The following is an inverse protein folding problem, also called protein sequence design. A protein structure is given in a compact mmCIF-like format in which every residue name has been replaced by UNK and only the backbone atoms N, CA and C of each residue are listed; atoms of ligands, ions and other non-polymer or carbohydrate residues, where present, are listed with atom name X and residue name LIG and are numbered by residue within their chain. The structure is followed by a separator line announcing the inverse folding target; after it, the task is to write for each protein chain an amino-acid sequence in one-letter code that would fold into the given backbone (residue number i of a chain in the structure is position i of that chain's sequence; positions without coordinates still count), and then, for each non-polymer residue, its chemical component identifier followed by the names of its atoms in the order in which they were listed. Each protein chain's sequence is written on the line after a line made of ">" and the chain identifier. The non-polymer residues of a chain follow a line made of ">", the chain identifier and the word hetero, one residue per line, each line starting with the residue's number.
data_IF_307270630152
#
_entry.id   IF_307270630152
#
_cell.length_a   1.000
_cell.length_b   1.000
_cell.length_c   1.000
_cell.angle_alpha   90.00
_cell.angle_beta   90.00
_cell.angle_gamma   90.00
#
_symmetry.space_group_name_H-M   'P 1'
#
loop_
_entity.id
_entity.type
_entity.pdbx_description
1 polymer ?
#
# COMPACT_ATOMS: atom_id res chain seq x y z
N UNK A 1 13.36 -17.60 11.59
CA UNK A 1 12.33 -16.12 11.21
C UNK A 1 12.39 -15.70 9.73
N UNK A 2 12.73 -16.72 8.83
CA UNK A 2 12.65 -16.31 7.35
C UNK A 2 11.12 -16.85 6.90
N UNK A 3 10.14 -17.47 7.48
CA UNK A 3 8.75 -17.76 7.08
C UNK A 3 7.88 -16.55 6.88
N UNK A 4 8.07 -15.81 7.74
CA UNK A 4 7.27 -14.50 8.12
C UNK A 4 7.35 -13.54 6.77
N UNK A 5 8.44 -13.41 6.20
CA UNK A 5 8.69 -12.37 5.30
C UNK A 5 8.37 -12.74 3.73
N UNK A 6 8.70 -14.37 4.07
CA UNK A 6 8.45 -14.84 2.45
C UNK A 6 6.72 -14.93 2.43
N UNK A 7 6.11 -15.24 3.40
CA UNK A 7 4.77 -15.06 2.83
C UNK A 7 3.92 -13.63 2.73
N UNK A 8 4.54 -13.33 3.21
CA UNK A 8 4.56 -11.08 2.95
C UNK A 8 4.68 -11.01 1.61
N UNK A 9 5.75 -11.27 1.16
CA UNK A 9 6.62 -10.78 -0.34
C UNK A 9 5.64 -12.10 -1.65
N UNK A 10 4.96 -13.24 -1.01
CA UNK A 10 4.13 -13.87 -2.09
C UNK A 10 2.46 -13.30 -2.16
N UNK A 11 2.05 -12.73 -0.96
CA UNK A 11 0.89 -12.44 -0.71
C UNK A 11 1.00 -11.13 -1.67
N UNK A 12 2.04 -10.18 -1.55
CA UNK A 12 2.31 -9.21 -2.31
C UNK A 12 2.11 -9.07 -3.89
N UNK A 13 3.21 -9.91 -4.01
CA UNK A 13 3.72 -10.25 -5.65
C UNK A 13 2.09 -10.78 -6.41
N UNK A 14 1.40 -11.58 -5.44
CA UNK A 14 0.00 -12.13 -5.76
C UNK A 14 -1.05 -10.68 -5.95
N UNK A 15 -1.03 -10.20 -5.10
CA UNK A 15 -1.80 -9.17 -5.01
C UNK A 15 -1.67 -8.03 -6.17
N UNK A 16 -0.53 -7.53 -6.52
CA UNK A 16 0.36 -7.32 -7.76
C UNK A 16 -0.38 -7.47 -9.01
N UNK A 17 -0.23 -8.77 -9.18
CA UNK A 17 -1.00 -9.54 -10.37
C UNK A 17 -2.01 -9.50 -10.86
N UNK A 18 -2.89 -9.00 -9.57
CA UNK A 18 -3.70 -9.73 -9.30
C UNK A 18 -5.34 -7.86 -9.63
N UNK A 19 -4.67 -7.36 -9.25
CA UNK A 19 -4.46 -6.04 -9.59
C UNK A 19 -4.44 -4.96 -10.88
N UNK A 20 -3.35 -5.50 -11.26
CA UNK A 20 -3.13 -5.63 -12.60
C UNK A 20 -3.89 -6.15 -13.60
N UNK A 21 -4.41 -7.10 -13.87
CA UNK A 21 -4.61 -8.03 -14.38
C UNK A 21 -6.17 -6.95 -14.04
N UNK A 22 -7.00 -6.79 -13.22
CA UNK A 22 -8.12 -5.99 -12.61
C UNK A 22 -8.33 -4.65 -13.74
N UNK A 23 -7.28 -3.89 -13.18
CA UNK A 23 -6.78 -2.64 -13.39
C UNK A 23 -6.88 -2.34 -15.28
N UNK A 24 -6.65 -3.24 -15.96
CA UNK A 24 -6.40 -3.84 -17.55
C UNK A 24 -7.75 -3.99 -18.00
N UNK A 25 -8.91 -4.41 -17.23
CA UNK A 25 -10.16 -5.13 -17.60
C UNK A 25 -10.57 -4.21 -17.39
N UNK A 26 -10.83 -2.88 -16.23
CA UNK A 26 -11.19 -1.88 -16.78
C UNK A 26 -11.15 -0.81 -17.10
N UNK A 27 -9.92 -0.76 -18.15
CA UNK A 27 -9.75 0.22 -19.28
C UNK A 27 -8.97 1.26 -18.45
N UNK A 28 -8.47 1.25 -17.22
CA UNK A 28 -7.80 2.12 -16.23
C UNK A 28 -6.28 2.21 -17.00
N UNK A 29 -5.94 3.10 -16.72
CA UNK A 29 -4.51 3.71 -17.69
C UNK A 29 -3.20 3.67 -16.85
N UNK A 30 -3.93 4.87 -15.95
CA UNK A 30 -2.87 5.19 -14.26
C UNK A 30 -4.04 5.05 -13.65
N UNK A 31 -2.94 4.73 -11.96
CA UNK A 31 -3.67 5.21 -11.21
C UNK A 31 -2.33 5.49 -9.80
N UNK A 32 -2.87 6.69 -9.25
CA UNK A 32 -1.92 7.54 -8.82
C UNK A 32 -2.56 7.29 -7.18
N UNK A 33 -2.23 6.83 -6.16
CA UNK A 33 -2.02 7.32 -4.34
C UNK A 33 -1.26 7.75 -3.70
N UNK A 34 -1.48 8.68 -2.86
CA UNK A 34 -1.02 9.18 -1.82
C UNK A 34 -0.46 8.42 -0.57
N UNK A 35 0.31 8.74 0.04
CA UNK A 35 0.50 8.02 1.24
C UNK A 35 0.73 9.25 1.78
N UNK A 36 0.48 9.54 3.61
CA UNK A 36 1.57 10.16 4.31
C UNK A 36 1.73 9.48 5.84
N UNK A 37 2.48 9.14 6.60
CA UNK A 37 3.14 8.43 7.71
C UNK A 37 3.52 9.10 8.63
N UNK A 38 3.51 9.40 10.27
CA UNK A 38 3.50 10.15 11.18
C UNK A 38 2.71 9.58 12.05
N UNK A 39 3.69 9.71 13.19
CA UNK A 39 3.82 9.03 15.06
C UNK A 39 3.01 7.58 14.90
N UNK A 40 3.13 6.93 13.81
CA UNK A 40 2.96 4.99 14.28
C UNK A 40 1.58 5.14 13.37
N UNK A 41 1.28 6.07 12.83
CA UNK A 41 0.01 6.08 11.98
C UNK A 41 0.35 6.26 10.31
N UNK A 42 -0.05 5.22 9.51
CA UNK A 42 -0.14 5.70 8.21
C UNK A 42 -1.51 5.81 7.28
N UNK A 43 -1.35 6.58 6.51
CA UNK A 43 -2.65 6.52 5.69
C UNK A 43 -2.61 6.97 4.27
N UNK A 44 -3.65 6.51 3.42
CA UNK A 44 -3.57 6.69 1.75
C UNK A 44 -4.61 7.61 1.45
N UNK A 45 -4.43 8.16 0.01
CA UNK A 45 -5.35 8.85 -0.47
C UNK A 45 -6.45 8.35 -0.84
N UNK A 46 -7.69 8.51 -1.30
CA UNK A 46 -8.63 7.91 -2.60
C UNK A 46 -7.32 7.71 -3.69
N UNK A 47 -7.89 7.08 -4.59
CA UNK A 47 -6.82 7.12 -6.00
C UNK A 47 -7.18 7.74 -6.89
N UNK A 48 -6.45 8.78 -7.35
CA UNK A 48 -6.50 9.50 -8.81
C UNK A 48 -6.53 9.01 -10.21
N UNK A 49 -7.69 8.47 -10.95
CA UNK A 49 -8.02 7.69 -11.67
C UNK A 49 -7.27 8.08 -13.05
N UNK A 50 -6.99 7.72 -14.74
CA UNK A 50 -7.22 8.21 -15.86
C UNK A 50 -7.79 6.94 -16.37
N UNK A 51 -8.47 7.28 -17.38
CA UNK A 51 -9.24 8.32 -17.25
C UNK A 51 -10.32 8.24 -16.04
N UNK A 52 -10.78 9.51 -15.44
CA UNK A 52 -11.48 9.46 -14.24
C UNK A 52 -12.55 9.30 -14.44
N UNK A 53 -13.27 8.98 -15.26
CA UNK A 53 -14.92 8.62 -15.91
C UNK A 53 -14.55 7.38 -15.10
N UNK A 54 -13.56 6.45 -14.91
CA UNK A 54 -13.48 5.18 -14.31
C UNK A 54 -13.44 4.85 -12.71
N UNK A 55 -12.99 6.17 -12.24
CA UNK A 55 -12.86 5.83 -10.96
C UNK A 55 -14.17 5.30 -9.92
N UNK A 56 -15.43 5.45 -10.16
CA UNK A 56 -16.49 5.21 -9.81
C UNK A 56 -16.42 3.54 -9.59
N UNK A 57 -15.85 2.81 -10.40
CA UNK A 57 -15.68 1.25 -10.69
C UNK A 57 -14.96 0.97 -9.63
N UNK A 58 -13.97 1.77 -8.55
CA UNK A 58 -13.28 1.53 -7.83
C UNK A 58 -13.87 0.83 -6.37
N UNK A 59 -15.08 1.29 -6.18
CA UNK A 59 -16.26 1.48 -5.11
C UNK A 59 -17.10 0.56 -6.27
N UNK A 60 -17.02 -0.44 -6.85
CA UNK A 60 -17.95 -0.83 -6.84
C UNK A 60 -17.43 -2.82 -7.45
N UNK A 61 -16.42 -2.46 -8.17
CA UNK A 61 -15.57 -3.72 -8.77
C UNK A 61 -14.62 -4.52 -8.00
N UNK A 62 -14.79 -5.93 -7.61
CA UNK A 62 -14.07 -6.93 -6.79
C UNK A 62 -12.73 -7.32 -7.78
N UNK A 63 -11.79 -7.84 -6.62
CA UNK A 63 -10.57 -8.68 -6.74
C UNK A 63 -10.19 -9.38 -5.76
N UNK A 64 -10.01 -10.55 -6.46
CA UNK A 64 -9.58 -11.38 -5.30
C UNK A 64 -7.82 -10.78 -4.87
N UNK A 65 -7.94 -11.00 -3.32
CA UNK A 65 -6.52 -10.24 -2.51
C UNK A 65 -6.01 -11.60 -1.84
N UNK A 66 -4.45 -12.20 -1.88
CA UNK A 66 -4.20 -12.40 -0.74
C UNK A 66 -3.45 -11.70 0.71
N UNK A 67 -4.33 -12.49 1.44
CA UNK A 67 -4.23 -12.04 3.34
C UNK A 67 -3.11 -12.55 3.59
N UNK A 68 -2.19 -12.47 4.28
CA UNK A 68 -1.34 -13.21 5.77
C UNK A 68 -2.22 -13.37 6.49
N UNK A 69 -2.69 -14.17 6.94
CA UNK A 69 -3.41 -14.35 8.59
C UNK A 69 -1.99 -15.45 9.52
N UNK A 70 -2.32 -14.51 10.25
CA UNK A 70 -1.14 -15.21 11.78
C UNK A 70 -2.46 -16.36 12.38
N UNK A 71 -1.66 -17.75 12.37
CA UNK A 71 -2.06 -18.82 13.00
C UNK A 71 -1.45 -18.74 14.67
N UNK A 72 -2.33 -18.90 15.29
CA UNK A 72 -1.49 -19.29 16.77
C UNK A 72 -1.90 -20.91 17.09
N UNK A 73 -1.14 -21.93 17.10
CA UNK A 73 -1.69 -23.31 17.46
C UNK A 73 -0.28 -24.08 18.04
N UNK A 74 -1.14 -24.19 19.39
CA UNK A 74 0.09 -24.90 20.90
C UNK A 74 1.21 -24.10 20.57
N UNK A 75 0.97 -22.77 21.00
CA UNK A 75 2.38 -21.72 20.84
C UNK A 75 3.17 -21.69 19.70
N UNK A 76 2.68 -22.62 18.94
CA UNK A 76 3.23 -22.33 17.25
C UNK A 76 3.05 -21.61 16.35
N UNK A 77 3.47 -19.64 16.32
CA UNK A 77 3.11 -18.83 15.28
C UNK A 77 3.37 -20.02 13.67
N UNK A 78 1.90 -20.12 12.88
CA UNK A 78 2.32 -20.16 11.27
C UNK A 78 1.78 -18.46 10.55
N UNK A 79 2.47 -18.59 9.38
CA UNK A 79 1.75 -17.65 9.08
C UNK A 79 1.04 -18.59 7.46
N UNK A 80 -0.18 -18.05 7.30
CA UNK A 80 -0.83 -18.52 6.17
C UNK A 80 -1.51 -17.28 4.85
N UNK A 81 -1.81 -18.54 4.07
CA UNK A 81 -2.73 -17.37 3.05
C UNK A 81 -4.03 -17.90 2.90
N UNK A 82 -4.74 -16.44 2.75
CA UNK A 82 -5.89 -16.41 2.68
C UNK A 82 -6.55 -15.86 1.45
N UNK A 83 -7.11 -16.56 0.38
CA UNK A 83 -7.32 -15.86 -0.51
C UNK A 83 -9.04 -15.18 -0.42
N UNK A 84 -9.20 -13.76 -0.69
CA UNK A 84 -10.70 -13.21 -0.20
C UNK A 84 -10.82 -12.16 -1.39
N UNK A 85 -12.42 -12.43 -1.69
CA UNK A 85 -12.79 -10.91 -2.67
C UNK A 85 -12.86 -9.95 -1.99
N UNK A 86 -12.17 -8.93 -2.13
CA UNK A 86 -12.63 -7.42 -1.61
C UNK A 86 -12.52 -6.28 -2.81
N UNK A 87 -12.93 -5.33 -2.49
CA UNK A 87 -13.38 -3.90 -3.10
C UNK A 87 -12.16 -3.90 -3.77
N UNK A 88 -12.36 -3.03 -4.92
CA UNK A 88 -10.80 -2.88 -5.83
C UNK A 88 -9.80 -1.46 -4.88
N UNK A 89 -11.13 -0.58 -4.66
CA UNK A 89 -10.23 0.49 -3.58
C UNK A 89 -9.26 -0.13 -2.28
N UNK A 90 -10.27 -0.86 -1.99
CA UNK A 90 -9.58 -1.26 -0.82
C UNK A 90 -8.63 -2.35 -0.88
N UNK A 91 -8.27 -3.14 -2.02
CA UNK A 91 -7.30 -3.92 -2.28
C UNK A 91 -6.17 -2.75 -2.92
N UNK A 92 -6.33 -1.79 -3.69
CA UNK A 92 -5.29 -0.92 -3.89
C UNK A 92 -4.89 -0.17 -2.64
N UNK A 93 -5.43 -0.23 -1.30
CA UNK A 93 -5.30 0.54 -0.20
C UNK A 93 -4.58 -0.45 0.42
N UNK A 94 -4.46 -1.44 0.59
CA UNK A 94 -3.99 -2.34 1.33
C UNK A 94 -2.95 -3.11 0.77
N UNK A 95 -2.70 -2.78 -0.65
CA UNK A 95 -1.32 -2.89 -1.73
C UNK A 95 -0.30 -1.72 -1.71
N UNK A 96 -0.54 -0.87 -1.44
CA UNK A 96 0.01 0.47 -0.83
C UNK A 96 0.84 0.35 0.20
N UNK A 97 -0.38 0.51 1.17
CA UNK A 97 0.52 0.00 2.77
C UNK A 97 1.27 -0.85 2.35
N UNK A 98 1.16 -2.27 2.60
CA UNK A 98 1.88 -3.28 2.19
C UNK A 98 3.20 -2.99 1.56
N UNK A 99 3.23 -2.10 0.38
CA UNK A 99 4.60 -2.10 -0.48
C UNK A 99 5.03 -1.04 -0.19
N UNK A 100 4.70 0.30 0.36
CA UNK A 100 5.56 1.14 1.17
C UNK A 100 6.43 0.63 2.50
N UNK A 101 5.53 -0.06 3.03
CA UNK A 101 5.74 -0.16 4.31
C UNK A 101 7.28 -1.82 3.87
N UNK A 102 7.07 -2.14 2.91
CA UNK A 102 8.96 -2.76 2.21
C UNK A 102 9.91 -2.00 2.11
N UNK A 103 9.48 -1.04 1.22
CA UNK A 103 10.22 -0.13 0.50
C UNK A 103 10.47 1.16 1.19
N UNK A 104 9.67 2.14 1.79
CA UNK A 104 10.40 2.93 2.16
C UNK A 104 9.98 3.18 3.97
N UNK A 105 11.27 1.78 4.39
CA UNK A 105 10.93 1.91 6.23
C UNK A 105 11.26 3.15 7.17
N UNK A 106 10.22 2.91 7.82
CA UNK A 106 9.93 3.70 9.06
C UNK A 106 9.05 4.87 8.61
N UNK A 107 8.51 5.14 7.29
CA UNK A 107 7.60 6.12 6.52
C UNK A 107 6.26 6.77 8.06
N UNK A 108 6.04 5.07 8.64
CA UNK A 108 5.31 5.85 9.54
C UNK A 108 5.47 6.23 10.88
N UNK A 109 6.80 6.00 11.24
CA UNK A 109 7.53 6.22 12.52
C UNK A 109 8.22 7.52 12.63
N UNK A 110 8.77 8.26 14.08
CA UNK A 110 9.34 9.43 14.01
C UNK A 110 8.83 10.51 12.94
N UNK A 111 9.41 11.16 12.31
CA UNK A 111 9.30 12.36 11.67
C UNK A 111 7.96 12.21 10.50
N UNK A 112 8.23 11.04 9.93
CA UNK A 112 7.16 11.04 9.53
C UNK A 112 7.80 10.54 8.24
N UNK A 113 7.27 10.17 7.11
CA UNK A 113 7.43 10.42 5.40
C UNK A 113 5.98 10.10 4.36
N UNK A 114 6.43 10.71 3.59
CA UNK A 114 5.26 10.89 2.28
C UNK A 114 5.79 10.58 1.27
N UNK A 115 4.67 10.48 0.27
CA UNK A 115 4.89 10.17 -0.93
C UNK A 115 3.83 9.34 -2.50
N UNK A 116 3.81 9.08 -3.33
CA UNK A 116 3.04 9.05 -4.13
C UNK A 116 3.72 7.34 -5.08
N UNK A 117 2.63 6.63 -4.65
CA UNK A 117 2.44 5.51 -5.69
C UNK A 117 1.67 5.49 -7.17
N UNK A 118 2.53 5.67 -8.21
CA UNK A 118 2.19 5.46 -9.60
C UNK A 118 2.05 4.17 -10.17
N UNK A 119 1.00 3.72 -10.95
CA UNK A 119 0.63 2.46 -11.29
C UNK A 119 0.51 2.77 -12.88
N UNK A 120 1.07 2.51 -13.48
CA UNK A 120 1.25 2.45 -15.06
C UNK A 120 0.70 0.97 -15.63
N UNK A 121 -0.83 1.14 -15.76
CA UNK A 121 -1.04 -0.34 -16.73
C UNK A 121 -0.99 -0.65 -17.56
N UNK A 122 -0.97 0.42 -18.55
CA UNK A 122 -0.38 0.05 -19.89
C UNK A 122 1.15 -0.67 -19.99
N UNK A 123 1.68 -0.11 -19.47
CA UNK A 123 3.35 -0.57 -19.11
C UNK A 123 3.50 -1.74 -18.08
N UNK A 124 2.65 -2.04 -16.86
CA UNK A 124 2.45 -2.72 -15.81
C UNK A 124 3.80 -2.54 -15.15
N UNK A 125 3.68 -1.33 -15.05
CA UNK A 125 5.02 -0.57 -13.98
C UNK A 125 4.28 -0.03 -12.49
N UNK A 126 4.85 -0.20 -11.52
CA UNK A 126 4.97 0.70 -10.60
C UNK A 126 6.11 1.32 -10.09
N UNK A 127 5.69 2.68 -9.38
CA UNK A 127 6.53 3.74 -9.08
C UNK A 127 6.32 3.69 -8.02
N UNK A 128 7.42 4.36 -7.30
CA UNK A 128 7.02 4.60 -5.67
C UNK A 128 8.05 6.05 -5.74
N UNK A 129 7.80 7.05 -5.41
CA UNK A 129 8.26 8.56 -5.20
C UNK A 129 7.92 8.67 -3.69
N UNK A 130 9.27 9.07 -2.80
CA UNK A 130 9.09 9.31 -1.26
C UNK A 130 9.95 10.52 -1.32
N UNK A 131 9.53 10.94 -0.26
CA UNK A 131 10.27 12.11 0.75
C UNK A 131 10.59 11.20 2.50
N UNK A 132 11.75 11.34 3.13
CA UNK A 132 11.86 10.73 4.19
C UNK A 132 11.99 12.24 4.69
N UNK A 133 10.66 12.83 6.07
CA UNK A 133 10.69 13.69 6.43
C UNK A 133 11.63 13.69 7.61
N UNK A 134 11.98 15.03 8.35
CA UNK A 134 13.27 15.37 9.41
C UNK A 134 12.92 16.80 10.03
N UNK A 135 12.80 16.45 11.24
CA UNK A 135 12.44 17.53 12.19
C UNK A 135 13.35 18.12 13.03
N UNK A 136 14.37 19.29 12.72
CA UNK A 136 15.52 19.38 13.12
C UNK A 136 14.93 20.54 14.65
N UNK A 137 15.50 20.02 16.27
CA UNK A 137 14.43 20.50 16.82
C UNK A 137 15.13 21.95 17.18
N UNK A 138 14.30 23.01 16.98
CA UNK A 138 14.65 24.36 17.00
C UNK A 138 13.96 25.22 18.53
N UNK A 139 15.27 25.75 19.32
CA UNK A 139 14.96 26.22 20.50
C UNK A 139 14.85 27.40 20.35
N UNK A 140 13.77 28.26 20.72
CA UNK A 140 13.40 29.27 21.08
C UNK A 140 13.20 30.20 22.26
N UNK A 141 13.74 30.65 22.42
CA UNK A 141 14.00 31.38 24.60
C UNK A 141 13.84 32.60 24.18
N UNK A 142 12.07 32.74 25.03
CA UNK A 142 12.11 34.69 24.85
C UNK A 142 12.66 35.28 26.22
N UNK A 143 13.27 36.30 26.13
CA UNK A 143 13.52 37.04 27.48
C UNK A 143 12.42 38.29 27.64
N UNK A 144 11.96 38.23 28.64
CA UNK A 144 11.22 39.20 29.32
C UNK A 144 12.04 40.95 29.57
#
# INVERSE_FOLDING_TARGET
>A
MNGDREVHERALKFNREALMVRLHQLDMRTVIIDYEGRGGIGKVSEPTIEPEMMARLLKTEKVIQCRVLKRIQDSIVRFELEESACLLHKSLEDFVLAWVGQNHPGWERNDGGKGTVTIHVEDNRFELEYEQLHTTSSYHYYVL
#
